data_IF_802181325252
#
_entry.id   IF_802181325252
#
_cell.length_a   1.000
_cell.length_b   1.000
_cell.length_c   1.000
_cell.angle_alpha   90.00
_cell.angle_beta   90.00
_cell.angle_gamma   90.00
#
_symmetry.space_group_name_H-M   'P 1'
#
loop_
_entity.id
_entity.type
_entity.pdbx_description
1 polymer ?
#
# COMPACT_ATOMS: atom_id res chain seq x y z
N UNK A 1 1.33 -47.45 40.68
CA UNK A 1 2.92 -48.16 39.65
C UNK A 1 1.78 -48.81 39.01
N UNK A 2 1.87 -48.87 37.45
CA UNK A 2 2.06 -49.85 37.08
C UNK A 2 2.68 -49.07 35.17
N UNK A 3 3.59 -49.78 34.48
CA UNK A 3 4.42 -48.92 33.45
C UNK A 3 3.84 -49.29 32.34
N UNK A 4 3.15 -49.02 30.88
CA UNK A 4 3.09 -49.18 29.98
C UNK A 4 4.31 -48.69 28.85
N UNK A 5 4.83 -49.33 28.72
CA UNK A 5 6.03 -49.16 27.50
C UNK A 5 5.52 -49.90 26.48
N UNK A 6 4.98 -49.15 24.99
CA UNK A 6 4.56 -49.46 24.06
C UNK A 6 5.33 -48.81 22.72
N UNK A 7 6.18 -49.27 21.87
CA UNK A 7 7.09 -48.95 20.77
C UNK A 7 6.29 -47.96 19.60
N UNK A 8 6.39 -46.87 19.51
CA UNK A 8 6.49 -46.02 18.57
C UNK A 8 8.16 -45.73 17.33
N UNK A 9 8.21 -46.72 16.91
CA UNK A 9 9.45 -46.22 16.46
C UNK A 9 8.67 -46.68 14.85
N UNK A 10 8.47 -45.36 14.62
CA UNK A 10 8.20 -44.62 13.36
C UNK A 10 8.75 -43.76 12.53
N UNK A 11 10.06 -44.26 12.32
CA UNK A 11 11.30 -43.89 11.50
C UNK A 11 10.62 -42.76 10.48
N UNK A 12 10.34 -41.44 10.95
CA UNK A 12 9.99 -40.89 9.71
C UNK A 12 11.56 -40.35 8.91
N UNK A 13 11.04 -41.07 7.67
CA UNK A 13 12.36 -40.84 6.46
C UNK A 13 12.56 -39.55 6.85
N UNK A 14 13.54 -38.65 7.29
CA UNK A 14 14.37 -37.43 6.72
C UNK A 14 14.06 -37.46 5.40
N UNK A 15 13.16 -36.80 4.60
CA UNK A 15 13.25 -36.48 3.32
C UNK A 15 14.69 -35.27 3.22
N UNK A 16 15.66 -35.98 1.88
CA UNK A 16 17.09 -35.87 1.71
C UNK A 16 16.52 -33.87 1.47
N UNK A 17 16.95 -33.42 2.25
CA UNK A 17 17.49 -31.62 2.14
C UNK A 17 18.43 -31.67 1.36
N UNK A 18 18.32 -31.03 -0.17
CA UNK A 18 19.10 -30.51 -0.95
C UNK A 18 20.47 -29.98 -0.19
N UNK A 19 21.39 -30.78 -0.41
CA UNK A 19 22.21 -29.68 0.21
C UNK A 19 22.96 -28.26 -0.44
N UNK A 20 22.48 -27.31 0.51
CA UNK A 20 23.41 -26.16 -0.47
C UNK A 20 24.22 -25.72 0.35
N UNK A 21 25.04 -25.34 -0.68
CA UNK A 21 26.20 -25.01 -0.64
C UNK A 21 26.42 -23.93 0.71
N UNK A 22 27.33 -24.80 1.42
CA UNK A 22 27.65 -23.87 2.48
C UNK A 22 28.46 -22.59 2.49
N UNK A 23 29.47 -22.23 0.87
CA UNK A 23 29.30 -21.26 0.32
C UNK A 23 28.80 -20.16 -1.05
N UNK A 24 29.22 -18.88 -0.41
CA UNK A 24 28.45 -17.91 -1.19
C UNK A 24 29.20 -18.26 -2.86
N UNK A 25 28.06 -18.61 -3.95
CA UNK A 25 28.12 -18.37 -5.01
C UNK A 25 28.95 -17.46 -5.66
N UNK A 26 29.25 -16.19 -5.30
CA UNK A 26 29.39 -14.90 -6.00
C UNK A 26 30.70 -14.94 -5.71
N UNK A 27 31.40 -14.98 -4.24
CA UNK A 27 32.75 -14.85 -4.55
C UNK A 27 33.58 -16.01 -3.66
N UNK A 28 32.36 -17.05 -3.71
CA UNK A 28 32.88 -18.73 -3.25
C UNK A 28 33.67 -18.64 -2.00
N UNK A 29 33.82 -17.90 -1.15
CA UNK A 29 34.47 -17.41 -0.24
C UNK A 29 33.70 -17.19 0.91
N UNK A 30 32.91 -16.30 0.89
CA UNK A 30 32.42 -16.22 1.99
C UNK A 30 30.84 -17.49 2.62
N UNK A 31 30.44 -17.58 3.85
CA UNK A 31 29.70 -18.28 4.12
C UNK A 31 27.95 -18.36 3.90
N UNK A 32 27.61 -19.16 3.18
CA UNK A 32 26.61 -18.97 2.55
C UNK A 32 25.58 -18.25 3.67
N UNK A 33 24.78 -16.96 4.07
CA UNK A 33 23.93 -16.65 4.69
C UNK A 33 22.52 -16.52 4.13
N UNK A 34 22.29 -16.36 2.63
CA UNK A 34 21.57 -15.78 1.95
C UNK A 34 20.61 -16.87 0.95
N UNK A 35 19.63 -17.31 0.39
CA UNK A 35 19.39 -18.40 -0.68
C UNK A 35 18.56 -17.89 -1.01
N UNK A 36 18.26 -17.03 -2.66
CA UNK A 36 17.54 -16.50 -3.42
C UNK A 36 16.64 -18.17 -4.06
N UNK A 37 17.58 -18.65 -4.29
CA UNK A 37 17.13 -19.96 -5.19
C UNK A 37 17.74 -20.98 -4.99
N UNK A 38 17.13 -21.76 -4.84
CA UNK A 38 17.96 -23.66 -5.10
C UNK A 38 18.95 -23.11 -5.85
N UNK A 39 20.62 -23.61 -5.04
CA UNK A 39 21.34 -23.46 -5.86
C UNK A 39 21.94 -21.57 -5.77
N UNK A 40 21.55 -21.24 -5.06
CA UNK A 40 21.92 -19.54 -5.10
C UNK A 40 21.95 -19.01 -3.59
N UNK A 41 22.92 -19.70 -3.74
CA UNK A 41 23.27 -19.33 -1.75
C UNK A 41 24.77 -18.09 -2.26
N UNK A 42 23.89 -16.62 -1.42
CA UNK A 42 24.91 -15.94 -1.17
C UNK A 42 25.48 -15.35 0.01
N UNK A 43 26.92 -14.85 0.39
CA UNK A 43 27.17 -14.05 1.93
C UNK A 43 26.02 -13.06 1.92
N UNK A 44 26.09 -12.26 3.11
CA UNK A 44 25.68 -10.89 3.19
C UNK A 44 25.97 -10.11 2.34
N UNK A 45 27.28 -9.66 2.19
CA UNK A 45 28.07 -8.76 1.40
C UNK A 45 27.52 -8.91 -0.24
N UNK A 46 27.97 -10.04 -0.77
CA UNK A 46 27.95 -10.32 -1.77
C UNK A 46 26.29 -10.26 -2.47
N UNK A 47 25.03 -10.83 -1.50
CA UNK A 47 23.88 -10.43 -1.57
C UNK A 47 23.41 -8.93 -1.48
N UNK A 48 24.34 -8.10 -0.31
CA UNK A 48 23.83 -6.43 -0.46
C UNK A 48 24.21 -6.01 -1.80
N UNK A 49 25.19 -6.27 -2.25
CA UNK A 49 25.61 -5.53 -3.15
C UNK A 49 25.00 -5.89 -4.74
N UNK A 50 24.82 -7.16 -4.61
CA UNK A 50 23.61 -7.94 -5.69
C UNK A 50 22.69 -7.37 -5.53
N UNK A 51 21.83 -7.14 -4.62
CA UNK A 51 20.72 -6.50 -4.45
C UNK A 51 20.88 -5.18 -4.52
N UNK A 52 21.81 -4.20 -3.84
CA UNK A 52 21.62 -2.70 -4.43
C UNK A 52 21.59 -2.75 -5.77
N UNK A 53 23.29 -2.98 -6.75
CA UNK A 53 22.65 -3.07 -7.86
C UNK A 53 21.56 -3.40 -8.78
N UNK A 54 21.04 -4.35 -8.75
CA UNK A 54 19.65 -4.92 -9.45
C UNK A 54 18.56 -4.02 -8.77
N UNK A 55 18.58 -3.56 -7.63
CA UNK A 55 17.43 -2.48 -6.79
C UNK A 55 17.44 -0.96 -7.42
N UNK A 56 18.69 -0.49 -7.77
CA UNK A 56 19.38 0.40 -8.58
C UNK A 56 19.15 0.31 -10.18
N UNK A 57 19.35 -0.43 -10.78
CA UNK A 57 18.94 -0.81 -11.59
C UNK A 57 17.43 -0.78 -12.25
N UNK A 58 16.80 -1.14 -11.30
CA UNK A 58 15.02 -1.44 -12.18
C UNK A 58 14.38 0.12 -11.56
N UNK A 59 14.83 0.96 -10.48
CA UNK A 59 15.04 1.90 -10.04
C UNK A 59 15.07 3.44 -10.98
N UNK A 60 15.44 2.91 -12.14
CA UNK A 60 16.24 4.09 -13.15
C UNK A 60 16.54 5.24 -12.90
N UNK A 61 16.35 6.27 -13.51
CA UNK A 61 16.71 7.48 -13.07
C UNK A 61 15.95 8.26 -12.19
N UNK A 62 15.24 7.54 -11.13
CA UNK A 62 14.25 8.00 -10.48
C UNK A 62 14.51 8.84 -9.22
N UNK A 63 14.54 9.97 -8.76
CA UNK A 63 15.63 10.57 -7.78
C UNK A 63 14.77 10.59 -7.24
N UNK A 64 16.10 10.67 -5.43
CA UNK A 64 15.58 10.31 -4.18
C UNK A 64 15.09 11.15 -3.20
N UNK A 65 14.36 11.29 -2.19
CA UNK A 65 13.64 11.66 -1.47
C UNK A 65 14.98 12.84 -0.94
N UNK A 66 14.91 14.53 -1.40
CA UNK A 66 16.20 14.91 -1.02
C UNK A 66 16.03 15.53 1.07
N UNK A 67 17.60 16.03 1.49
CA UNK A 67 16.86 16.25 3.11
C UNK A 67 16.61 17.64 2.77
N UNK A 68 15.03 17.44 4.30
CA UNK A 68 14.49 18.56 4.17
C UNK A 68 13.23 18.65 3.31
N UNK A 69 12.70 17.79 2.50
CA UNK A 69 11.66 17.26 2.04
C UNK A 69 10.40 16.70 2.87
N UNK A 70 9.48 17.24 2.68
CA UNK A 70 8.50 16.33 3.89
C UNK A 70 7.06 16.44 2.97
N UNK A 71 6.19 14.92 2.89
CA UNK A 71 4.97 14.83 2.63
C UNK A 71 3.99 14.57 3.91
N UNK A 72 2.72 15.17 3.59
CA UNK A 72 1.53 14.75 4.44
C UNK A 72 0.72 13.66 4.20
N UNK A 73 0.31 12.98 5.23
CA UNK A 73 -0.27 11.64 4.83
C UNK A 73 -1.83 12.86 5.43
N UNK A 74 -2.80 12.13 4.93
CA UNK A 74 -4.35 12.53 5.05
C UNK A 74 -5.60 11.28 4.32
N UNK A 75 -6.32 11.76 5.48
CA UNK A 75 -7.02 10.69 5.14
C UNK A 75 -8.70 11.49 5.21
N UNK A 76 -9.60 10.64 4.31
CA UNK A 76 -11.06 10.80 4.62
C UNK A 76 -11.63 10.45 5.52
N UNK A 77 -12.16 10.56 6.13
CA UNK A 77 -12.34 10.42 7.57
C UNK A 77 -14.37 10.97 7.72
N UNK A 78 -15.51 9.89 7.90
CA UNK A 78 -16.96 10.11 7.96
C UNK A 78 -16.75 11.34 9.03
N UNK A 79 -17.65 12.32 8.69
CA UNK A 79 -18.37 13.41 9.92
C UNK A 79 -17.33 14.61 9.25
N UNK A 80 -16.19 14.71 8.16
CA UNK A 80 -15.25 15.64 8.09
C UNK A 80 -15.75 15.81 6.52
N UNK A 81 -16.08 17.26 6.33
CA UNK A 81 -16.25 16.96 4.32
C UNK A 81 -14.46 17.68 4.17
N UNK A 82 -13.26 17.95 5.04
CA UNK A 82 -11.98 17.93 4.57
C UNK A 82 -10.93 16.67 4.94
N UNK A 83 -10.26 16.38 3.99
CA UNK A 83 -9.53 15.40 4.67
C UNK A 83 -8.51 15.66 6.10
N UNK A 84 -7.93 14.88 7.09
CA UNK A 84 -7.35 15.23 7.67
C UNK A 84 -6.14 14.74 7.95
N UNK A 85 -5.37 15.77 8.20
CA UNK A 85 -4.11 15.21 8.62
C UNK A 85 -3.44 14.19 9.54
N UNK A 86 -3.19 12.86 9.20
CA UNK A 86 -3.06 11.88 9.91
C UNK A 86 -1.29 11.51 10.57
N UNK A 87 0.05 12.17 9.59
CA UNK A 87 0.70 12.18 9.62
C UNK A 87 2.06 13.09 8.83
N UNK A 88 2.89 13.57 9.31
CA UNK A 88 4.00 14.33 7.92
C UNK A 88 5.01 13.01 8.18
N UNK A 89 5.83 12.58 6.88
CA UNK A 89 6.47 11.79 6.44
C UNK A 89 7.85 12.87 6.32
N UNK A 90 9.12 12.12 6.20
CA UNK A 90 10.40 13.17 6.13
C UNK A 90 11.25 11.80 4.98
N UNK A 91 12.43 12.20 5.11
CA UNK A 91 13.62 11.88 4.36
C UNK A 91 13.88 10.16 5.20
N UNK A 92 13.50 9.00 4.37
CA UNK A 92 13.77 7.61 4.92
C UNK A 92 12.45 7.09 5.34
N UNK A 93 11.52 7.79 5.54
CA UNK A 93 10.35 7.22 5.72
C UNK A 93 9.61 6.71 4.26
N UNK A 94 8.72 5.81 4.18
CA UNK A 94 7.94 5.07 3.34
C UNK A 94 6.45 5.32 3.65
N UNK A 95 5.86 4.81 2.31
CA UNK A 95 4.34 4.48 1.99
C UNK A 95 4.08 3.99 0.71
N UNK A 96 3.01 3.59 0.89
CA UNK A 96 2.29 2.67 -0.05
C UNK A 96 2.65 1.32 -0.20
N UNK A 97 3.37 0.69 1.20
CA UNK A 97 3.50 -0.84 0.99
C UNK A 97 2.53 -1.70 0.96
N UNK A 98 1.36 -1.17 1.45
CA UNK A 98 0.00 -2.10 1.19
C UNK A 98 -0.59 -2.43 -0.66
N UNK A 99 0.23 -1.44 -1.61
CA UNK A 99 0.07 -1.76 -2.74
C UNK A 99 1.57 -2.74 -3.30
N UNK A 100 1.85 -3.18 -2.42
CA UNK A 100 3.24 -4.22 -2.50
C UNK A 100 2.50 -5.59 -2.28
N UNK A 101 1.79 -5.91 -1.32
CA UNK A 101 1.07 -6.68 -1.02
C UNK A 101 -0.54 -7.54 -1.47
N UNK A 102 -1.49 -6.46 -1.23
CA UNK A 102 -2.57 -6.33 -1.88
C UNK A 102 -3.35 -5.47 -2.88
N UNK A 103 -3.99 -5.61 -3.53
CA UNK A 103 -4.46 -5.24 -4.60
C UNK A 103 -5.83 -3.69 -4.06
N UNK A 104 -6.03 -3.42 -2.57
CA UNK A 104 -6.85 -2.90 -2.08
C UNK A 104 -6.90 -1.43 -2.48
N UNK A 105 -7.81 -1.13 -2.37
CA UNK A 105 -8.11 1.14 -2.67
C UNK A 105 -7.14 1.51 -1.53
N UNK A 106 -6.25 2.79 -2.34
CA UNK A 106 -5.46 3.28 -1.13
C UNK A 106 -6.17 4.20 -0.15
N UNK A 107 -5.62 3.92 1.47
CA UNK A 107 -6.45 4.12 2.27
C UNK A 107 -6.08 5.65 3.14
N UNK A 108 -5.59 6.45 1.99
CA UNK A 108 -4.94 7.62 2.34
C UNK A 108 -3.98 8.41 1.27
N UNK A 109 -4.59 9.66 1.20
CA UNK A 109 -3.91 10.67 0.33
C UNK A 109 -1.86 10.58 1.24
N UNK A 110 -1.56 11.22 -0.06
CA UNK A 110 0.11 11.67 0.34
C UNK A 110 0.68 12.69 -0.61
N UNK A 111 0.50 14.07 0.11
CA UNK A 111 0.56 15.51 -0.65
C UNK A 111 1.68 15.93 -0.03
N UNK A 112 2.31 16.57 -0.97
CA UNK A 112 4.13 17.72 -0.84
C UNK A 112 3.06 18.84 -0.32
N UNK A 113 3.54 19.05 0.77
CA UNK A 113 3.58 20.34 1.01
C UNK A 113 3.77 21.80 0.15
N UNK A 114 5.10 21.67 -0.15
CA UNK A 114 5.56 23.17 -0.39
C UNK A 114 7.04 22.79 -1.99
N UNK A 115 7.68 21.87 -1.64
CA UNK A 115 8.72 21.61 -2.20
C UNK A 115 8.94 20.31 -3.44
N UNK A 116 9.53 20.25 -4.32
CA UNK A 116 9.95 19.31 -5.64
C UNK A 116 10.33 17.94 -5.08
N UNK A 117 8.95 17.10 -4.27
CA UNK A 117 9.69 16.25 -3.36
C UNK A 117 9.90 14.42 -4.53
N UNK A 118 10.84 14.36 -3.95
CA UNK A 118 11.56 12.89 -5.64
C UNK A 118 11.18 11.89 -4.76
N UNK A 119 10.52 10.73 -5.03
CA UNK A 119 10.19 9.51 -4.37
C UNK A 119 10.87 8.54 -4.94
N UNK A 120 11.39 7.49 -4.51
CA UNK A 120 11.76 6.22 -5.21
C UNK A 120 10.54 5.48 -5.32
N UNK A 121 10.24 5.36 -6.71
CA UNK A 121 9.02 4.51 -6.48
C UNK A 121 9.23 2.71 -6.93
N UNK A 122 8.85 1.70 -6.19
CA UNK A 122 8.88 0.23 -6.39
C UNK A 122 7.77 0.04 -6.90
N UNK A 123 7.60 -0.59 -7.83
CA UNK A 123 6.19 -1.47 -8.18
C UNK A 123 5.99 -3.04 -7.67
N UNK A 124 4.75 -3.72 -7.55
CA UNK A 124 4.80 -5.16 -7.27
C UNK A 124 5.49 -6.13 -8.12
N UNK A 125 5.44 -5.92 -9.19
CA UNK A 125 6.64 -6.88 -9.94
C UNK A 125 7.66 -6.92 -9.78
N UNK A 126 8.29 -5.58 -9.82
CA UNK A 126 10.00 -5.69 -9.47
C UNK A 126 9.82 -5.78 -8.07
N UNK A 127 8.88 -5.80 -6.98
CA UNK A 127 9.32 -5.99 -5.23
C UNK A 127 9.15 -7.48 -5.68
N UNK A 128 8.21 -8.23 -5.97
CA UNK A 128 8.13 -9.80 -5.71
C UNK A 128 9.39 -10.37 -7.00
N UNK A 129 9.99 -9.84 -7.77
CA UNK A 129 11.23 -10.65 -8.69
C UNK A 129 12.28 -10.06 -7.53
N UNK A 130 12.55 -8.93 -6.71
CA UNK A 130 13.45 -9.08 -5.97
C UNK A 130 13.55 -9.26 -4.52
N UNK A 131 12.36 -9.89 -3.97
CA UNK A 131 12.09 -9.98 -2.76
C UNK A 131 10.97 -10.99 -2.69
N UNK A 132 10.20 -11.36 -3.61
CA UNK A 132 9.34 -12.68 -3.89
C UNK A 132 10.01 -14.07 -3.70
N UNK A 133 10.99 -13.77 -3.04
CA UNK A 133 11.94 -15.49 -2.67
C UNK A 133 11.96 -15.48 -1.08
N UNK A 134 11.77 -14.29 -0.88
CA UNK A 134 11.98 -13.82 0.93
C UNK A 134 10.72 -14.38 2.07
N UNK A 135 10.40 -15.36 2.46
CA UNK A 135 9.04 -15.60 2.69
C UNK A 135 8.86 -14.79 3.90
N UNK A 136 10.42 -14.76 4.23
CA UNK A 136 10.05 -14.07 6.26
C UNK A 136 9.73 -12.35 5.74
N UNK A 137 10.72 -11.85 4.71
CA UNK A 137 10.56 -10.43 4.54
C UNK A 137 9.03 -10.07 3.89
N UNK A 138 8.29 -11.39 3.04
CA UNK A 138 7.18 -11.27 2.65
C UNK A 138 6.07 -11.01 4.03
N UNK A 139 6.55 -12.27 5.06
CA UNK A 139 5.39 -12.18 6.25
C UNK A 139 5.79 -10.99 7.09
N UNK A 140 6.69 -10.49 7.23
CA UNK A 140 7.06 -9.27 8.40
C UNK A 140 6.26 -7.94 7.59
N UNK A 141 6.09 -7.90 6.17
CA UNK A 141 5.40 -6.86 5.67
C UNK A 141 4.20 -6.91 5.60
N UNK A 142 3.52 -8.30 5.33
CA UNK A 142 2.00 -8.79 5.67
C UNK A 142 1.86 -7.96 6.85
N UNK A 143 1.82 -8.92 8.03
CA UNK A 143 1.78 -8.23 9.19
C UNK A 143 1.68 -6.82 9.51
N UNK A 144 2.81 -6.07 8.97
CA UNK A 144 2.76 -4.65 9.21
C UNK A 144 1.42 -4.11 8.61
N UNK A 145 1.26 -4.35 7.51
CA UNK A 145 0.32 -3.92 6.81
C UNK A 145 -1.27 -4.43 7.21
N UNK A 146 -1.44 -5.33 7.89
CA UNK A 146 -2.16 -5.77 8.84
C UNK A 146 -3.23 -4.67 10.25
N UNK A 147 -1.46 -4.54 10.56
CA UNK A 147 -1.60 -3.62 11.67
C UNK A 147 -2.21 -2.07 11.23
N UNK A 148 -1.36 -1.63 9.98
CA UNK A 148 -2.27 -0.33 9.07
C UNK A 148 -3.80 -0.56 9.00
N UNK A 149 -4.03 -1.94 8.62
CA UNK A 149 -5.81 -1.77 8.74
C UNK A 149 -6.70 -1.85 9.94
N UNK A 150 -6.25 -2.27 11.23
CA UNK A 150 -6.30 -2.13 12.09
C UNK A 150 -6.81 -0.75 12.45
N UNK A 151 -5.21 0.22 12.26
CA UNK A 151 -5.78 1.60 12.71
C UNK A 151 -6.20 2.49 11.75
N UNK A 152 -6.46 1.70 10.34
CA UNK A 152 -7.38 2.71 9.85
C UNK A 152 -8.95 2.21 10.38
N UNK A 153 -9.20 1.25 10.13
CA UNK A 153 -10.36 1.46 11.14
C UNK A 153 -10.82 1.59 12.09
N UNK A 154 -9.83 1.48 12.72
CA UNK A 154 -10.49 2.40 14.11
C UNK A 154 -10.57 3.46 14.32
N UNK A 155 -9.82 4.51 13.62
CA UNK A 155 -9.45 6.04 13.06
C UNK A 155 -11.14 6.51 12.10
N UNK A 156 -11.89 5.47 11.60
CA UNK A 156 -12.77 5.87 10.97
C UNK A 156 -13.89 5.06 11.71
N UNK A 157 -13.96 4.63 12.83
CA UNK A 157 -14.60 3.81 13.71
C UNK A 157 -15.34 5.37 15.02
N UNK A 158 -14.11 5.53 15.42
CA UNK A 158 -13.78 6.62 16.62
C UNK A 158 -14.67 7.93 16.32
N UNK A 159 -14.78 8.14 15.18
CA UNK A 159 -15.05 9.85 14.18
C UNK A 159 -16.96 9.28 14.56
N UNK A 160 -17.58 8.23 15.17
CA UNK A 160 -18.84 8.64 15.01
C UNK A 160 -19.64 9.14 16.69
N UNK A 161 -19.24 10.05 16.40
CA UNK A 161 -20.24 11.28 17.91
C UNK A 161 -21.60 11.57 17.05
N UNK A 162 -22.68 11.25 17.63
CA UNK A 162 -24.15 11.84 16.88
C UNK A 162 -24.19 12.88 16.54
N UNK A 163 -24.34 12.97 15.19
CA UNK A 163 -24.53 13.86 13.90
C UNK A 163 -25.03 15.33 14.88
N UNK A 164 -24.04 16.18 14.72
CA UNK A 164 -23.75 17.46 14.69
C UNK A 164 -24.85 17.96 13.24
N UNK A 165 -26.22 18.22 13.50
CA UNK A 165 -26.85 18.77 12.04
C UNK A 165 -26.18 20.53 11.92
N UNK A 166 -25.09 20.10 11.01
CA UNK A 166 -24.72 21.39 10.11
C UNK A 166 -25.54 20.86 8.91
N UNK A 167 -25.45 22.79 8.32
CA UNK A 167 -26.26 22.38 6.88
C UNK A 167 -25.03 21.67 5.72
N UNK A 168 -23.94 21.46 5.81
CA UNK A 168 -23.17 20.72 5.01
C UNK A 168 -23.77 19.37 5.20
N UNK A 169 -23.94 18.62 6.50
CA UNK A 169 -24.65 17.38 7.13
C UNK A 169 -25.50 16.93 5.77
N UNK A 170 -26.68 17.98 5.91
CA UNK A 170 -28.11 17.80 5.21
C UNK A 170 -27.81 18.39 3.90
N UNK A 171 -27.19 18.95 3.34
CA UNK A 171 -26.50 18.83 1.77
C UNK A 171 -25.79 17.21 1.61
N UNK A 172 -24.88 16.97 2.46
CA UNK A 172 -24.28 15.94 2.22
C UNK A 172 -25.42 14.50 2.22
N UNK A 173 -26.22 14.24 3.15
CA UNK A 173 -27.54 13.20 3.11
C UNK A 173 -28.30 14.00 2.31
N UNK A 174 -28.72 14.66 1.40
CA UNK A 174 -29.46 14.75 0.01
C UNK A 174 -28.63 14.58 -1.05
N UNK A 175 -27.55 14.75 -1.00
CA UNK A 175 -26.40 13.95 -2.35
C UNK A 175 -26.55 12.26 -2.10
N UNK A 176 -26.57 11.90 -1.14
CA UNK A 176 -26.41 10.13 -1.27
C UNK A 176 -27.68 9.63 -1.11
N UNK A 177 -28.57 10.37 -1.03
CA UNK A 177 -30.24 9.59 -1.26
C UNK A 177 -30.10 9.91 -2.29
N UNK A 178 -30.05 11.12 -3.12
CA UNK A 178 -30.01 10.97 -5.17
C UNK A 178 -28.95 10.27 -5.75
N UNK A 179 -27.81 9.53 -5.08
CA UNK A 179 -27.08 8.42 -5.43
C UNK A 179 -27.79 7.34 -5.58
N UNK A 180 -27.91 6.71 -4.87
CA UNK A 180 -29.08 5.62 -4.50
C UNK A 180 -29.77 5.47 -5.50
N UNK A 181 -30.78 6.37 -5.74
CA UNK A 181 -31.74 6.47 -6.83
C UNK A 181 -30.87 6.95 -8.39
N UNK A 182 -29.91 6.61 -8.29
CA UNK A 182 -29.24 6.52 -10.06
C UNK A 182 -29.47 5.31 -10.32
N UNK A 183 -30.22 5.62 -11.76
CA UNK A 183 -30.64 4.05 -12.72
C UNK A 183 -29.38 3.21 -12.70
N UNK A 184 -29.14 1.95 -12.16
CA UNK A 184 -28.55 0.56 -12.40
C UNK A 184 -27.37 0.14 -13.84
N UNK A 185 -28.40 0.46 -15.16
CA UNK A 185 -28.40 1.08 -16.62
C UNK A 185 -27.40 1.73 -16.94
N UNK A 186 -27.77 2.93 -16.55
CA UNK A 186 -27.42 4.08 -17.03
C UNK A 186 -27.08 5.41 -15.67
N UNK A 187 -26.51 5.05 -14.32
CA UNK A 187 -25.88 6.13 -13.20
C UNK A 187 -25.46 7.35 -13.92
N UNK A 188 -24.61 7.38 -14.61
CA UNK A 188 -23.73 8.48 -14.66
C UNK A 188 -24.95 9.30 -15.64
N UNK A 189 -26.07 9.11 -16.35
CA UNK A 189 -26.87 10.04 -17.88
C UNK A 189 -27.35 11.30 -16.54
N UNK A 190 -27.75 11.32 -15.35
CA UNK A 190 -28.13 12.25 -14.85
C UNK A 190 -26.80 13.20 -13.85
N UNK A 191 -25.28 13.08 -14.24
CA UNK A 191 -24.27 13.60 -13.88
C UNK A 191 -23.73 14.25 -14.91
N UNK A 192 -23.33 15.51 -14.86
CA UNK A 192 -22.36 16.40 -15.67
C UNK A 192 -21.43 16.46 -15.05
N UNK A 193 -20.28 16.51 -15.74
CA UNK A 193 -18.55 16.32 -15.24
C UNK A 193 -18.24 17.96 -15.49
N UNK A 194 -17.81 18.43 -14.53
CA UNK A 194 -17.52 19.93 -13.92
C UNK A 194 -15.87 20.11 -14.47
N UNK A 195 -15.06 19.12 -13.95
CA UNK A 195 -13.71 19.38 -14.11
C UNK A 195 -12.78 17.77 -13.93
N UNK A 196 -11.61 17.42 -14.67
CA UNK A 196 -10.90 16.35 -14.06
C UNK A 196 -10.13 16.52 -12.57
N UNK A 197 -10.00 16.23 -11.27
CA UNK A 197 -9.14 16.35 -10.62
C UNK A 197 -7.85 15.20 -10.31
N UNK A 198 -7.97 14.00 -11.52
CA UNK A 198 -6.42 13.82 -11.50
C UNK A 198 -6.78 12.56 -12.41
N UNK A 199 -5.68 12.40 -13.19
CA UNK A 199 -5.22 10.79 -14.22
C UNK A 199 -4.04 10.07 -13.23
N UNK A 200 -4.55 8.91 -13.71
CA UNK A 200 -3.23 8.08 -13.12
C UNK A 200 -2.94 7.04 -13.88
N UNK A 201 -2.26 5.70 -13.38
CA UNK A 201 -1.93 4.77 -14.49
C UNK A 201 -3.52 3.44 -13.86
N UNK A 202 -3.87 3.91 -13.39
CA UNK A 202 -5.69 3.01 -12.93
C UNK A 202 -6.95 3.54 -13.80
N UNK A 203 -6.88 5.08 -14.36
CA UNK A 203 -7.99 6.25 -14.54
C UNK A 203 -7.84 7.20 -14.45
N UNK A 204 -9.01 7.87 -14.57
CA UNK A 204 -9.29 9.76 -14.82
C UNK A 204 -10.24 9.33 -13.78
N UNK A 205 -10.39 10.53 -12.49
CA UNK A 205 -11.22 11.16 -11.54
C UNK A 205 -11.76 12.50 -11.73
N UNK A 206 -13.00 12.44 -12.10
CA UNK A 206 -13.94 13.42 -12.47
C UNK A 206 -14.84 14.09 -10.94
N UNK A 207 -14.65 15.51 -11.49
CA UNK A 207 -15.73 16.12 -10.03
C UNK A 207 -17.11 16.04 -11.27
N UNK A 208 -17.96 16.03 -10.53
CA UNK A 208 -19.43 15.49 -11.39
C UNK A 208 -20.69 16.49 -10.26
N UNK A 209 -21.30 17.18 -11.14
CA UNK A 209 -22.60 17.23 -10.33
C UNK A 209 -23.88 17.07 -10.78
N UNK A 210 -24.96 17.04 -10.32
CA UNK A 210 -26.34 16.28 -10.86
C UNK A 210 -26.97 17.36 -12.03
N UNK A 211 -27.32 17.23 -12.97
CA UNK A 211 -27.90 18.02 -13.84
C UNK A 211 -28.68 19.02 -13.31
N UNK A 212 -29.81 18.95 -11.81
CA UNK A 212 -30.76 19.77 -11.53
C UNK A 212 -30.38 20.21 -10.58
N UNK A 213 -28.77 20.43 -10.32
CA UNK A 213 -28.23 21.39 -9.39
C UNK A 213 -27.36 22.37 -10.23
N UNK A 214 -27.26 22.48 -11.79
CA UNK A 214 -27.01 23.57 -12.45
C UNK A 214 -27.92 24.52 -12.58
N UNK A 215 -28.54 25.43 -11.83
CA UNK A 215 -29.19 26.59 -12.19
C UNK A 215 -28.70 27.13 -12.89
N UNK A 216 -29.12 27.93 -14.34
CA UNK A 216 -28.31 28.65 -15.19
C UNK A 216 -28.23 29.96 -15.05
N UNK A 217 -27.08 30.63 -14.64
CA UNK A 217 -26.59 31.80 -14.36
C UNK A 217 -26.98 32.69 -15.87
N UNK A 218 -28.19 33.07 -16.00
CA UNK A 218 -28.59 33.81 -17.32
C UNK A 218 -29.00 35.48 -16.08
N UNK A 219 -28.60 36.06 -16.31
CA UNK A 219 -29.09 37.96 -15.93
C UNK A 219 -28.84 37.84 -14.61
N UNK A 220 -28.19 38.14 -13.81
CA UNK A 220 -28.16 39.43 -13.89
C UNK A 220 -27.00 40.55 -13.47
#
# INVERSE_FOLDING_TARGET
MCQVEEDYQQQLERAHVPSVSKKCVKCKEGRAAVVIRVGDAYCRNCFRDSFVHKFRAMLGKTRVIFPGEKVVVTQSTEGFVKPQEIKTLGVGDYFGERALISEDVRSANIICNENDTHCLVVDRDNFNQMVGTYEELQASLKEYVEELSRSDERRNFMSQSPPTESAEGLEMQSLRERIALLPAHQPFQELVVIATLGVGGFGRVELVSFRSTLIPIHHL
#
